data_IF_131186248601
#
_entry.id   IF_131186248601
#
_cell.length_a   1.000
_cell.length_b   1.000
_cell.length_c   1.000
_cell.angle_alpha   90.00
_cell.angle_beta   90.00
_cell.angle_gamma   90.00
#
_symmetry.space_group_name_H-M   'P 1'
#
loop_
_entity.id
_entity.type
_entity.pdbx_description
1 polymer ?
#
# COMPACT_ATOMS: atom_id res chain seq x y z
N UNK A 1 -12.10 -30.18 14.44
CA UNK A 1 -11.25 -28.76 14.71
C UNK A 1 -11.25 -27.55 13.80
N UNK A 2 -10.66 -27.84 12.49
CA UNK A 2 -10.17 -26.39 11.62
C UNK A 2 -11.04 -25.87 11.18
N UNK A 3 -12.87 -26.26 10.70
CA UNK A 3 -13.94 -25.92 10.67
C UNK A 3 -13.99 -24.01 11.75
N UNK A 4 -13.79 -24.81 13.27
CA UNK A 4 -13.85 -24.05 14.17
C UNK A 4 -13.42 -22.13 13.75
N UNK A 5 -12.24 -22.95 13.54
CA UNK A 5 -11.08 -21.89 13.64
C UNK A 5 -11.18 -20.82 12.42
N UNK A 6 -12.03 -21.30 11.31
CA UNK A 6 -11.89 -20.30 10.04
C UNK A 6 -13.93 -19.87 10.50
N UNK A 7 -14.52 -20.22 10.92
CA UNK A 7 -15.86 -19.05 11.45
C UNK A 7 -15.25 -18.31 12.60
N UNK A 8 -14.79 -18.34 13.33
CA UNK A 8 -14.12 -18.13 14.59
C UNK A 8 -13.68 -16.84 13.69
N UNK A 9 -12.45 -16.58 12.82
CA UNK A 9 -11.48 -15.50 11.64
C UNK A 9 -12.81 -15.00 10.76
N UNK A 10 -13.65 -15.92 10.05
CA UNK A 10 -14.49 -14.74 9.61
C UNK A 10 -15.41 -14.00 10.03
N UNK A 11 -15.88 -14.28 11.69
CA UNK A 11 -16.49 -13.49 12.59
C UNK A 11 -16.06 -12.30 12.84
N UNK A 12 -14.58 -12.56 13.11
CA UNK A 12 -13.76 -11.68 13.96
C UNK A 12 -13.53 -10.56 12.27
N UNK A 13 -13.47 -10.88 11.34
CA UNK A 13 -13.29 -10.05 10.42
C UNK A 13 -14.62 -9.29 9.48
N UNK A 14 -15.69 -9.92 9.92
CA UNK A 14 -16.87 -9.52 9.72
C UNK A 14 -17.25 -7.86 10.59
N UNK A 15 -16.70 -8.00 11.93
CA UNK A 15 -16.70 -7.25 13.21
C UNK A 15 -15.95 -6.14 13.08
N UNK A 16 -14.45 -6.39 12.32
CA UNK A 16 -13.58 -5.36 12.08
C UNK A 16 -13.88 -4.38 11.08
N UNK A 17 -14.52 -4.91 9.80
CA UNK A 17 -14.95 -4.28 8.76
C UNK A 17 -15.84 -3.17 9.52
N UNK A 18 -16.94 -3.47 9.93
CA UNK A 18 -18.45 -3.08 10.68
C UNK A 18 -18.03 -2.02 11.99
N UNK A 19 -17.08 -2.48 12.23
CA UNK A 19 -16.37 -1.36 13.52
C UNK A 19 -15.10 -0.24 12.52
N UNK A 20 -14.14 -0.63 11.86
CA UNK A 20 -13.36 0.19 11.05
C UNK A 20 -13.80 0.58 9.67
N UNK A 21 -14.44 0.27 8.70
CA UNK A 21 -14.85 0.74 8.06
C UNK A 21 -13.99 -0.68 6.73
N UNK A 22 -13.84 -1.11 5.72
CA UNK A 22 -13.55 -1.93 4.55
C UNK A 22 -12.47 -1.52 4.09
N UNK A 23 -11.53 -2.40 4.47
CA UNK A 23 -10.54 -2.76 4.01
C UNK A 23 -9.42 -2.30 5.47
N UNK A 24 -9.94 -2.37 6.33
CA UNK A 24 -9.23 -2.29 7.59
C UNK A 24 -8.38 -3.22 7.98
N UNK A 25 -8.47 -4.51 7.44
CA UNK A 25 -7.85 -5.84 7.56
C UNK A 25 -8.31 -6.62 6.54
N UNK A 26 -7.08 -6.91 5.82
CA UNK A 26 -7.25 -7.95 4.44
C UNK A 26 -5.35 -8.28 4.50
N UNK A 27 -6.14 -9.67 3.40
CA UNK A 27 -5.18 -10.82 3.43
C UNK A 27 -3.81 -10.06 2.33
N UNK A 28 -2.46 -10.59 3.51
CA UNK A 28 -1.04 -9.97 2.56
C UNK A 28 -1.28 -10.26 0.51
N UNK A 29 -2.05 -10.93 0.32
CA UNK A 29 -2.04 -11.26 -1.52
C UNK A 29 -3.22 -10.94 -1.69
N UNK A 30 -4.00 -10.49 -0.91
CA UNK A 30 -5.54 -10.54 -1.81
C UNK A 30 -5.33 -8.26 -1.51
N UNK A 31 -4.50 -7.91 -1.55
CA UNK A 31 -3.84 -6.05 -1.44
C UNK A 31 -3.39 -6.51 -3.14
N UNK A 32 -4.43 -6.07 -3.89
CA UNK A 32 -4.89 -5.43 -5.45
C UNK A 32 -3.63 -4.12 -5.02
N UNK A 33 -2.76 -4.40 -6.28
CA UNK A 33 -1.70 -2.93 -6.54
C UNK A 33 -3.08 -1.41 -5.92
N UNK A 34 -2.43 -1.03 -4.67
CA UNK A 34 -3.47 0.17 -4.52
C UNK A 34 -3.38 0.73 -6.12
N UNK A 35 -3.94 1.40 -6.52
CA UNK A 35 -3.49 2.63 -7.86
C UNK A 35 -3.08 3.82 -6.35
N UNK A 36 -1.57 4.18 -6.24
CA UNK A 36 -1.53 5.29 -5.63
C UNK A 36 -1.13 6.16 -6.52
N UNK A 37 -1.87 7.12 -6.30
CA UNK A 37 -1.66 8.60 -7.37
C UNK A 37 -0.26 9.02 -6.79
N UNK A 38 0.23 8.89 -8.11
CA UNK A 38 1.31 9.78 -7.92
C UNK A 38 2.00 10.84 -8.70
N UNK A 39 2.88 11.59 -8.59
CA UNK A 39 3.83 13.18 -8.92
C UNK A 39 4.41 12.73 -9.87
N UNK A 40 4.70 12.68 -11.19
CA UNK A 40 6.01 12.31 -11.64
C UNK A 40 7.32 13.39 -11.39
N UNK A 41 8.66 12.49 -11.42
CA UNK A 41 9.87 13.16 -10.73
C UNK A 41 10.28 13.77 -11.89
N UNK A 42 9.78 14.15 -13.47
CA UNK A 42 10.22 15.64 -14.02
C UNK A 42 11.31 14.28 -14.89
N UNK A 43 11.68 13.32 -14.39
CA UNK A 43 12.91 12.12 -15.18
C UNK A 43 12.33 10.63 -15.45
N UNK A 44 12.34 10.88 -16.96
CA UNK A 44 11.90 9.52 -17.48
C UNK A 44 12.26 8.01 -16.97
N UNK A 45 13.36 8.21 -16.68
CA UNK A 45 14.49 6.86 -16.45
C UNK A 45 14.25 7.19 -15.04
N UNK A 46 13.71 8.05 -14.52
CA UNK A 46 13.48 7.43 -12.18
C UNK A 46 12.19 6.88 -11.98
N UNK A 47 11.01 7.60 -13.26
CA UNK A 47 9.73 7.39 -13.11
C UNK A 47 9.54 5.83 -13.26
N UNK A 48 10.29 5.86 -14.45
CA UNK A 48 10.07 4.28 -14.36
C UNK A 48 11.05 2.91 -13.45
N UNK A 49 12.39 3.73 -13.04
CA UNK A 49 12.93 2.88 -12.00
C UNK A 49 12.14 2.49 -10.34
N UNK A 50 11.16 3.89 -10.05
CA UNK A 50 10.29 3.86 -8.98
C UNK A 50 9.37 2.78 -9.36
N UNK A 51 9.02 2.30 -10.59
CA UNK A 51 7.85 1.14 -10.40
C UNK A 51 6.18 1.33 -10.61
N UNK A 52 6.40 2.68 -10.01
CA UNK A 52 4.89 3.12 -9.65
C UNK A 52 4.49 4.54 -10.60
N UNK A 53 5.72 4.91 -11.50
CA UNK A 53 5.73 6.06 -12.76
C UNK A 53 5.64 7.06 -11.67
N UNK A 54 6.16 7.68 -10.34
CA UNK A 54 6.47 9.13 -9.82
C UNK A 54 6.63 8.61 -8.37
N UNK A 55 6.67 10.25 -7.70
CA UNK A 55 5.83 9.89 -5.91
C UNK A 55 5.14 9.51 -5.52
N UNK A 56 4.93 8.86 -4.90
CA UNK A 56 3.48 8.75 -4.01
C UNK A 56 2.92 9.56 -3.34
N UNK A 57 1.68 10.07 -3.86
CA UNK A 57 0.67 11.00 -2.98
C UNK A 57 0.32 10.47 -1.47
N UNK A 58 0.49 11.15 -0.47
CA UNK A 58 0.46 10.97 0.93
C UNK A 58 1.59 9.94 1.86
N UNK A 59 1.89 9.95 1.56
CA UNK A 59 3.91 9.17 1.76
C UNK A 59 4.89 10.49 1.90
N UNK A 60 5.98 9.98 2.71
CA UNK A 60 6.91 10.42 2.85
C UNK A 60 7.97 9.77 1.97
N UNK A 61 8.79 10.94 1.46
CA UNK A 61 9.84 10.02 0.69
C UNK A 61 11.17 11.25 1.31
N UNK A 62 11.74 9.77 0.98
CA UNK A 62 13.38 10.95 1.25
C UNK A 62 14.53 10.97 -0.18
N UNK A 63 15.18 12.03 -0.17
CA UNK A 63 16.08 12.11 -1.55
C UNK A 63 17.37 12.72 -0.36
N UNK A 64 18.68 11.76 -0.78
CA UNK A 64 19.82 12.32 0.09
C UNK A 64 21.11 11.81 -0.90
N UNK A 65 22.01 12.73 -0.76
CA UNK A 65 23.12 12.94 -1.54
C UNK A 65 24.53 13.49 -1.45
N UNK A 66 25.56 13.81 -2.22
CA UNK A 66 26.59 14.57 -1.90
C UNK A 66 26.31 16.23 -1.73
N UNK A 67 27.11 17.27 -1.39
CA UNK A 67 27.07 18.34 -1.73
C UNK A 67 27.03 18.60 -3.50
N UNK A 68 26.19 19.23 -3.78
CA UNK A 68 25.81 19.39 -5.71
C UNK A 68 25.15 18.37 -6.13
N UNK A 69 24.54 17.21 -5.95
CA UNK A 69 24.75 15.79 -5.96
C UNK A 69 23.26 16.14 -7.08
N UNK A 70 22.03 17.40 -7.03
CA UNK A 70 20.76 17.17 -7.68
C UNK A 70 20.56 18.93 -8.46
#
# INVERSE_FOLDING_TARGET
MESGKLKALETTLANLNKKYGEGAVMKLGEAKRLQVEVIPTGSLSLDIALGVGGMPRGRIVEIYGPESSG
#
